data_IF_417182864674
#
_entry.id   IF_417182864674
#
_cell.length_a   1.000
_cell.length_b   1.000
_cell.length_c   1.000
_cell.angle_alpha   90.00
_cell.angle_beta   90.00
_cell.angle_gamma   90.00
#
_symmetry.space_group_name_H-M   'P 1'
#
loop_
_entity.id
_entity.type
_entity.pdbx_description
1 polymer ?
#
# COMPACT_ATOMS: atom_id res chain seq x y z
N UNK A 1 17.36 26.97 16.21
CA UNK A 1 16.33 26.00 16.46
C UNK A 1 14.74 26.50 15.64
N UNK A 2 14.82 25.50 14.80
CA UNK A 2 14.50 24.34 14.38
C UNK A 2 14.61 24.24 13.06
N UNK A 3 15.46 23.92 12.40
CA UNK A 3 15.19 23.34 11.03
C UNK A 3 14.49 21.92 11.04
N UNK A 4 13.51 21.78 10.48
CA UNK A 4 12.32 21.02 10.22
C UNK A 4 12.96 19.37 9.62
N UNK A 5 13.08 18.72 10.84
CA UNK A 5 13.93 16.83 10.59
C UNK A 5 13.47 16.04 9.27
N UNK A 6 11.73 16.61 8.20
CA UNK A 6 10.71 16.35 7.31
C UNK A 6 11.92 15.55 6.19
N UNK A 7 13.28 16.14 5.91
CA UNK A 7 13.90 16.02 4.76
C UNK A 7 15.26 14.81 4.94
N UNK A 8 15.42 14.28 6.16
CA UNK A 8 16.71 13.47 6.28
C UNK A 8 15.76 11.49 6.63
N UNK A 9 14.27 11.43 6.51
CA UNK A 9 13.90 10.15 6.85
C UNK A 9 14.00 9.44 5.03
N UNK A 10 13.76 10.05 4.65
CA UNK A 10 13.80 9.45 3.02
C UNK A 10 15.15 9.63 2.32
N UNK A 11 16.46 10.08 3.25
CA UNK A 11 17.39 9.82 2.44
C UNK A 11 18.36 8.51 3.26
N UNK A 12 17.88 6.99 2.81
CA UNK A 12 18.92 6.27 3.30
C UNK A 12 18.83 5.31 1.53
N UNK A 13 20.24 5.39 1.48
CA UNK A 13 20.74 4.82 0.19
C UNK A 13 20.83 4.44 -1.22
N UNK A 14 20.78 5.58 -1.76
CA UNK A 14 21.41 4.87 -3.11
C UNK A 14 23.23 4.59 -2.97
N UNK A 15 23.61 3.87 -2.73
CA UNK A 15 25.11 3.05 -3.12
C UNK A 15 25.28 1.97 -3.29
N UNK A 16 25.55 1.14 -4.88
CA UNK A 16 25.87 -0.19 -4.58
C UNK A 16 24.80 -0.81 -5.75
N UNK A 17 25.25 -1.45 -6.61
CA UNK A 17 24.23 -1.99 -7.85
C UNK A 17 23.98 -3.52 -7.42
N UNK A 18 22.83 -4.04 -8.01
CA UNK A 18 22.54 -5.49 -8.70
C UNK A 18 21.57 -5.08 -9.36
N UNK A 19 21.71 -5.67 -10.79
CA UNK A 19 19.99 -5.99 -11.17
C UNK A 19 19.42 -6.78 -10.78
N UNK A 20 18.91 -5.98 -9.36
CA UNK A 20 17.61 -6.87 -8.25
C UNK A 20 16.38 -6.99 -8.89
N UNK A 21 15.54 -7.88 -8.97
CA UNK A 21 14.64 -8.22 -8.72
C UNK A 21 13.60 -6.98 -7.76
N UNK A 22 13.17 -6.31 -8.53
CA UNK A 22 12.68 -5.11 -7.54
C UNK A 22 11.04 -5.64 -6.38
N UNK A 23 11.40 -5.61 -5.35
CA UNK A 23 10.63 -6.53 -4.61
C UNK A 23 9.16 -5.22 -4.84
N UNK A 24 7.85 -5.80 -5.47
CA UNK A 24 6.82 -5.37 -5.33
C UNK A 24 6.25 -4.38 -3.77
N UNK A 25 7.29 -4.26 -2.77
CA UNK A 25 7.28 -3.03 -1.97
C UNK A 25 8.51 -1.86 -2.35
N UNK A 26 9.26 -2.34 -2.62
CA UNK A 26 10.53 -1.54 -3.54
C UNK A 26 9.43 -0.84 -4.59
N UNK A 27 8.82 -1.48 -5.30
CA UNK A 27 7.98 -0.83 -6.85
C UNK A 27 7.24 0.29 -6.18
N UNK A 28 5.88 -0.04 -5.58
CA UNK A 28 5.24 0.30 -4.88
C UNK A 28 5.84 1.68 -4.15
N UNK A 29 7.21 1.70 -3.63
CA UNK A 29 7.27 2.99 -2.87
C UNK A 29 7.63 4.12 -4.05
N UNK A 30 8.26 3.21 -5.17
CA UNK A 30 9.05 3.73 -6.73
C UNK A 30 7.47 4.63 -7.35
N UNK A 31 6.54 3.97 -7.41
CA UNK A 31 5.39 4.36 -8.08
C UNK A 31 4.38 5.30 -7.19
N UNK A 32 3.80 4.77 -6.36
CA UNK A 32 2.92 5.19 -6.24
C UNK A 32 3.31 6.44 -4.56
N UNK A 33 4.48 6.33 -4.08
CA UNK A 33 5.50 6.85 -3.00
C UNK A 33 4.54 6.39 -1.44
N UNK A 34 5.75 6.15 -0.62
CA UNK A 34 6.00 5.66 0.59
C UNK A 34 4.01 5.59 1.29
N UNK A 35 4.05 6.68 1.63
CA UNK A 35 2.80 6.70 2.27
C UNK A 35 1.83 6.06 1.77
N UNK A 36 1.10 6.19 0.12
CA UNK A 36 0.54 5.56 -0.85
C UNK A 36 0.43 4.08 -0.72
N UNK A 37 1.85 3.72 -0.82
CA UNK A 37 2.32 2.49 -0.62
C UNK A 37 1.75 1.73 0.98
N UNK A 38 2.02 2.08 1.96
CA UNK A 38 1.83 1.83 3.78
C UNK A 38 0.41 1.72 3.67
N UNK A 39 -0.63 2.70 3.12
CA UNK A 39 -1.80 2.95 3.63
C UNK A 39 -2.63 1.80 2.72
N UNK A 40 -1.88 1.33 1.22
CA UNK A 40 -2.56 0.34 0.15
C UNK A 40 -2.06 -1.38 1.24
N UNK A 41 -0.67 -1.15 1.75
CA UNK A 41 -0.45 -2.09 2.46
C UNK A 41 -1.17 -2.95 4.24
N UNK A 42 -1.45 -1.55 4.77
CA UNK A 42 -2.33 -1.82 6.24
C UNK A 42 -4.11 -2.20 5.44
N UNK A 43 -4.68 -1.46 4.47
CA UNK A 43 -5.47 -2.20 3.45
C UNK A 43 -5.55 -3.75 3.09
N UNK A 44 -4.48 -4.27 2.67
CA UNK A 44 -4.84 -5.52 2.55
C UNK A 44 -4.75 -6.03 3.64
N UNK A 45 -3.74 -5.71 4.60
CA UNK A 45 -3.39 -6.87 5.96
C UNK A 45 -4.75 -6.67 6.91
N UNK A 46 -5.45 -5.41 6.81
CA UNK A 46 -7.00 -5.28 7.05
C UNK A 46 -8.14 -6.47 6.75
N UNK A 47 -7.65 -6.90 5.61
CA UNK A 47 -8.54 -7.79 4.63
C UNK A 47 -7.77 -8.96 4.25
N UNK A 48 -6.84 -9.26 5.13
CA UNK A 48 -6.20 -10.66 5.23
C UNK A 48 -6.69 -11.95 4.88
N UNK A 49 -7.74 -12.49 5.51
CA UNK A 49 -8.77 -13.30 5.01
C UNK A 49 -9.17 -13.40 3.59
N UNK A 50 -9.50 -12.36 2.81
CA UNK A 50 -10.17 -12.75 1.63
C UNK A 50 -8.96 -12.73 0.48
N UNK A 51 -7.87 -12.04 0.70
CA UNK A 51 -6.61 -11.68 -0.08
C UNK A 51 -5.72 -12.85 -0.04
N UNK A 52 -5.69 -13.57 -1.32
CA UNK A 52 -5.03 -14.55 -1.37
C UNK A 52 -3.50 -14.98 -0.89
N UNK A 53 -2.78 -13.25 -1.41
CA UNK A 53 -1.28 -12.80 -1.55
C UNK A 53 -1.00 -11.58 -1.40
N UNK A 54 -0.80 -10.60 -0.70
CA UNK A 54 -0.82 -9.77 -0.22
C UNK A 54 0.44 -9.07 -1.15
N UNK A 55 1.71 -9.84 -1.57
CA UNK A 55 2.56 -8.93 -2.50
C UNK A 55 1.96 -8.74 -3.99
N UNK A 56 1.00 -10.15 -4.18
CA UNK A 56 0.89 -9.92 -5.77
C UNK A 56 -0.54 -8.81 -6.18
N UNK A 57 -1.43 -8.67 -5.23
CA UNK A 57 -1.92 -7.33 -5.08
C UNK A 57 -1.67 -6.16 -5.13
N UNK A 58 -0.16 -5.96 -4.06
CA UNK A 58 -0.03 -4.75 -3.92
C UNK A 58 0.86 -4.75 -5.53
N UNK A 59 1.63 -5.59 -6.06
CA UNK A 59 1.96 -5.36 -7.63
C UNK A 59 0.91 -5.08 -8.49
N UNK A 60 -0.11 -5.84 -8.38
CA UNK A 60 -1.54 -5.34 -9.24
C UNK A 60 -1.63 -3.91 -8.92
N UNK A 61 -1.27 -3.50 -7.88
CA UNK A 61 -2.03 -2.17 -8.00
C UNK A 61 -0.99 -1.28 -8.11
N UNK A 62 0.21 -1.39 -8.11
CA UNK A 62 1.52 -0.61 -8.77
C UNK A 62 1.05 -0.36 -9.74
N UNK A 63 1.22 -1.80 -10.93
CA UNK A 63 1.23 -1.58 -12.51
C UNK A 63 -0.43 -0.38 -12.60
N UNK A 64 -1.35 -0.51 -11.71
CA UNK A 64 -2.45 0.33 -12.05
C UNK A 64 -2.19 1.75 -11.81
N UNK A 65 -1.24 1.63 -11.10
CA UNK A 65 -0.56 3.27 -10.37
C UNK A 65 0.20 3.67 -11.70
N UNK A 66 0.85 3.03 -11.92
CA UNK A 66 1.82 3.52 -13.44
C UNK A 66 1.02 3.66 -14.34
N UNK A 67 -0.07 2.84 -14.85
CA UNK A 67 -1.24 3.43 -16.00
C UNK A 67 -1.72 4.40 -15.76
N UNK A 68 -1.75 5.40 -14.24
CA UNK A 68 -2.64 6.70 -14.10
C UNK A 68 -3.62 6.26 -14.16
N UNK A 69 -4.36 4.57 -13.56
CA UNK A 69 -5.33 4.41 -13.33
C UNK A 69 -5.70 4.17 -11.87
N UNK A 70 -5.24 4.61 -10.72
CA UNK A 70 -5.04 4.38 -9.71
C UNK A 70 -5.37 5.34 -8.95
N UNK A 71 -6.80 5.15 -7.41
CA UNK A 71 -7.02 6.25 -6.52
C UNK A 71 -7.18 5.42 -5.22
N UNK A 72 -6.53 5.90 -4.10
CA UNK A 72 -6.44 5.83 -3.07
C UNK A 72 -8.19 5.31 -2.52
N UNK A 73 -9.22 5.92 -3.65
CA UNK A 73 -10.58 6.22 -3.06
C UNK A 73 -11.37 4.69 -2.94
N UNK A 74 -11.04 4.30 -3.83
CA UNK A 74 -11.84 2.98 -4.27
C UNK A 74 -11.04 2.15 -3.30
N UNK A 75 -9.54 1.97 -2.54
CA UNK A 75 -9.17 1.01 -1.91
C UNK A 75 -9.75 1.33 -0.72
N UNK A 76 -9.76 2.37 0.16
CA UNK A 76 -10.41 2.74 1.06
C UNK A 76 -12.00 2.24 1.21
N UNK A 77 -12.78 2.78 0.18
CA UNK A 77 -14.37 2.31 0.44
C UNK A 77 -14.57 0.74 0.31
N UNK A 78 -13.70 -0.06 -0.41
CA UNK A 78 -13.52 -1.43 -0.38
C UNK A 78 -13.17 -1.60 1.13
N UNK A 79 -12.41 -1.17 1.95
CA UNK A 79 -12.25 -1.57 3.17
C UNK A 79 -13.27 -0.89 4.33
N UNK A 80 -14.07 -0.08 3.89
CA UNK A 80 -14.99 0.84 4.52
C UNK A 80 -16.63 -0.61 4.67
N UNK A 81 -16.94 -0.67 2.86
CA UNK A 81 -17.96 -1.82 3.18
C UNK A 81 -17.51 -3.21 3.99
N UNK A 82 -16.20 -3.48 3.62
CA UNK A 82 -15.92 -4.85 4.38
C UNK A 82 -15.88 -4.76 5.52
N UNK A 83 -15.69 -3.48 6.65
CA UNK A 83 -15.95 -3.64 8.00
C UNK A 83 -17.20 -3.32 8.26
N UNK A 84 -18.46 -2.60 7.92
CA UNK A 84 -19.46 -2.23 7.60
C UNK A 84 -20.14 -4.04 7.57
N UNK A 85 -19.85 -4.53 6.73
CA UNK A 85 -20.37 -6.29 6.37
C UNK A 85 -20.38 -6.99 7.52
N UNK A 86 -18.60 -6.94 8.27
CA UNK A 86 -18.16 -7.91 9.47
C UNK A 86 -18.95 -7.13 10.50
N UNK A 87 -19.46 -5.96 10.87
CA UNK A 87 -20.15 -5.51 11.92
C UNK A 87 -21.68 -5.75 12.04
N UNK A 88 -22.29 -5.88 10.68
CA UNK A 88 -23.68 -6.24 10.41
C UNK A 88 -23.83 -7.55 10.70
N UNK A 89 -22.95 -8.62 10.64
CA UNK A 89 -23.04 -9.73 10.87
C UNK A 89 -22.64 -10.35 12.60
N UNK A 90 -22.14 -9.32 12.76
CA UNK A 90 -21.73 -9.23 14.38
C UNK A 90 -23.37 -8.82 15.50
N UNK A 91 -23.85 -8.08 14.70
CA UNK A 91 -25.27 -7.61 15.25
C UNK A 91 -26.74 -8.61 15.40
N UNK A 92 -26.11 -9.54 14.28
CA UNK A 92 -27.23 -10.68 13.94
C UNK A 92 -26.71 -11.97 14.32
N UNK A 93 -25.83 -12.31 15.10
CA UNK A 93 -25.08 -13.59 15.74
C UNK A 93 -25.59 -12.83 16.65
#
# INVERSE_FOLDING_TARGET
MVFNTSTLAYRCRRGGGRPHHQSPWEEANDILGPNDAAIILAAILQRGEAIASAGGYLCSLTQKARAGAFSLGPVLMALIRANLKKRGEKMRA
#
